data_IF_744418979878
#
_entry.id   IF_744418979878
#
_cell.length_a   1.000
_cell.length_b   1.000
_cell.length_c   1.000
_cell.angle_alpha   90.00
_cell.angle_beta   90.00
_cell.angle_gamma   90.00
#
_symmetry.space_group_name_H-M   'P 1'
#
loop_
_entity.id
_entity.type
_entity.pdbx_description
1 polymer ?
#
# COMPACT_ATOMS: atom_id res chain seq x y z
N UNK A 1 -5.45 -5.24 14.02
CA UNK A 1 -4.66 -5.86 14.79
C UNK A 1 -4.04 -7.13 13.59
N UNK A 2 -2.99 -7.94 13.90
CA UNK A 2 -2.67 -9.06 13.68
C UNK A 2 -3.67 -9.94 14.35
N UNK A 3 -4.75 -10.00 13.15
CA UNK A 3 -5.72 -11.38 13.31
C UNK A 3 -4.95 -13.12 13.15
N UNK A 4 -5.26 -14.22 14.16
CA UNK A 4 -5.01 -15.47 13.69
C UNK A 4 -5.44 -15.47 12.15
N UNK A 5 -6.41 -14.96 11.70
CA UNK A 5 -7.25 -15.21 10.55
C UNK A 5 -6.23 -15.13 9.31
N UNK A 6 -5.90 -13.87 9.44
CA UNK A 6 -4.93 -12.81 8.44
C UNK A 6 -3.65 -13.78 8.52
N UNK A 7 -3.06 -14.35 9.83
CA UNK A 7 -1.62 -14.67 9.85
C UNK A 7 -1.99 -16.05 8.76
N UNK A 8 -3.02 -16.67 9.08
CA UNK A 8 -3.13 -18.43 8.71
C UNK A 8 -3.44 -18.00 6.99
N UNK A 9 -4.10 -16.91 6.73
CA UNK A 9 -4.14 -16.68 5.25
C UNK A 9 -2.92 -16.56 4.38
N UNK A 10 -2.22 -15.92 5.43
CA UNK A 10 -1.09 -15.33 4.69
C UNK A 10 0.20 -16.05 4.79
N UNK A 11 0.22 -17.17 5.53
CA UNK A 11 1.31 -18.53 5.98
C UNK A 11 0.51 -19.40 4.57
N UNK A 12 -0.36 -19.70 4.50
CA UNK A 12 -0.98 -19.97 3.70
C UNK A 12 -0.75 -19.85 1.54
N UNK A 13 -0.77 -18.26 1.38
CA UNK A 13 -0.16 -18.15 0.59
C UNK A 13 1.22 -17.76 0.32
N UNK A 14 2.32 -17.92 1.38
CA UNK A 14 3.75 -18.04 1.24
C UNK A 14 3.69 -19.90 0.76
N UNK A 15 3.14 -20.72 1.43
CA UNK A 15 3.46 -21.57 1.26
C UNK A 15 2.65 -22.48 -0.16
N UNK A 16 2.23 -21.73 -1.15
CA UNK A 16 1.55 -22.09 -1.96
C UNK A 16 2.26 -21.67 -3.07
N UNK A 17 2.25 -22.50 -4.08
CA UNK A 17 3.07 -22.67 -5.31
C UNK A 17 4.93 -21.96 -5.48
N UNK A 18 4.22 -21.50 -6.47
CA UNK A 18 5.66 -20.87 -6.94
C UNK A 18 6.55 -20.02 -5.55
N UNK A 19 7.52 -19.94 -5.96
CA UNK A 19 8.43 -19.30 -4.43
C UNK A 19 8.37 -17.81 -4.56
N UNK A 20 7.89 -17.35 -3.48
CA UNK A 20 6.84 -16.66 -2.31
C UNK A 20 7.99 -15.84 -1.35
N UNK A 21 8.47 -15.24 -1.12
CA UNK A 21 8.97 -14.17 -0.03
C UNK A 21 8.06 -13.09 0.69
N UNK A 22 7.73 -13.88 1.52
CA UNK A 22 6.85 -12.78 2.39
C UNK A 22 7.51 -12.09 3.32
N UNK A 23 7.45 -10.90 3.95
CA UNK A 23 7.96 -9.96 5.34
C UNK A 23 7.02 -9.51 6.11
N UNK A 24 6.92 -9.36 7.30
CA UNK A 24 6.14 -9.41 8.40
C UNK A 24 6.89 -8.09 8.95
N UNK A 25 6.72 -6.70 8.77
CA UNK A 25 7.37 -5.97 9.77
C UNK A 25 6.59 -5.30 11.10
N UNK A 26 7.02 -5.23 12.21
CA UNK A 26 6.17 -4.64 13.41
C UNK A 26 6.84 -2.93 13.05
N UNK A 27 5.75 -2.35 12.51
CA UNK A 27 5.15 -0.68 13.37
C UNK A 27 5.71 -0.35 14.40
N UNK A 28 4.84 0.61 15.04
CA UNK A 28 4.79 1.48 15.82
C UNK A 28 6.29 2.09 16.85
N UNK A 29 6.22 2.38 17.98
CA UNK A 29 7.16 2.85 18.84
C UNK A 29 7.23 4.58 18.57
N UNK A 30 8.30 4.86 17.72
CA UNK A 30 8.62 6.25 16.91
C UNK A 30 7.95 6.36 15.90
N UNK A 31 7.62 5.56 15.34
CA UNK A 31 7.00 5.91 14.33
C UNK A 31 5.58 5.70 14.31
N UNK A 32 4.80 5.76 15.49
CA UNK A 32 3.63 5.91 15.65
C UNK A 32 3.80 7.23 16.84
N UNK A 33 4.31 7.54 17.10
CA UNK A 33 4.55 9.14 18.30
C UNK A 33 4.25 9.87 17.14
N UNK A 34 4.71 9.64 15.89
CA UNK A 34 4.39 10.92 15.28
C UNK A 34 3.13 11.25 14.56
N UNK A 35 2.11 12.46 14.79
CA UNK A 35 0.85 12.38 14.25
C UNK A 35 0.49 12.28 12.84
N UNK A 36 -0.60 11.30 12.81
CA UNK A 36 -0.85 11.09 11.33
C UNK A 36 -0.36 12.19 10.18
N UNK A 37 -0.92 13.16 10.27
CA UNK A 37 -1.34 14.49 9.23
C UNK A 37 0.48 14.93 9.76
N UNK A 38 1.02 14.42 10.25
CA UNK A 38 2.93 15.72 10.30
C UNK A 38 3.12 15.36 9.26
N UNK A 39 3.25 14.16 8.25
CA UNK A 39 3.50 14.05 7.04
C UNK A 39 2.78 12.83 5.88
N UNK A 40 3.11 12.86 4.68
CA UNK A 40 2.31 11.92 3.83
C UNK A 40 2.00 10.90 4.10
N UNK A 41 2.85 10.05 5.03
CA UNK A 41 2.47 8.73 5.42
C UNK A 41 1.61 8.96 6.63
N UNK A 42 0.19 8.71 6.68
CA UNK A 42 -0.70 8.28 7.76
C UNK A 42 -0.86 7.00 8.32
N UNK A 43 -0.29 5.88 7.72
CA UNK A 43 -0.68 4.97 8.49
C UNK A 43 0.22 4.44 9.92
N UNK A 44 0.12 5.73 10.40
CA UNK A 44 1.22 5.39 11.90
C UNK A 44 0.74 4.94 12.86
N UNK A 45 -0.67 4.60 12.95
CA UNK A 45 -1.63 3.77 13.64
C UNK A 45 -1.32 1.84 13.51
N UNK A 46 -0.98 1.45 12.19
CA UNK A 46 -1.07 0.35 11.97
C UNK A 46 0.30 -0.09 13.10
N UNK A 47 -0.07 -1.45 13.13
CA UNK A 47 0.56 -2.34 14.24
C UNK A 47 1.93 -3.28 13.83
N UNK A 48 1.39 -3.97 11.98
CA UNK A 48 2.76 -4.06 11.55
C UNK A 48 2.36 -3.73 10.06
N UNK A 49 3.20 -4.17 9.35
CA UNK A 49 3.10 -4.06 7.97
C UNK A 49 3.60 -5.48 7.00
N UNK A 50 2.64 -5.91 6.16
CA UNK A 50 2.71 -6.95 5.46
C UNK A 50 3.26 -6.87 4.04
N UNK A 51 4.12 -7.48 3.80
CA UNK A 51 4.96 -7.63 2.08
C UNK A 51 4.91 -9.24 1.54
N UNK A 52 4.75 -9.35 0.50
CA UNK A 52 5.37 -10.55 -0.11
C UNK A 52 5.44 -10.00 -1.58
N UNK A 53 6.48 -11.14 -2.11
CA UNK A 53 7.09 -10.93 -3.65
C UNK A 53 7.04 -12.31 -4.19
N UNK A 54 6.81 -12.21 -5.23
CA UNK A 54 6.74 -13.32 -6.32
C UNK A 54 8.34 -13.68 -6.43
N UNK A 55 8.86 -14.74 -6.73
CA UNK A 55 10.29 -14.88 -7.47
C UNK A 55 10.14 -15.59 -8.93
N UNK A 56 8.68 -15.91 -9.08
CA UNK A 56 8.64 -16.30 -10.34
C UNK A 56 8.47 -15.64 -11.53
N UNK A 57 8.96 -16.23 -12.59
CA UNK A 57 8.99 -14.83 -13.47
C UNK A 57 7.78 -15.49 -14.77
N UNK A 58 7.06 -16.58 -14.75
CA UNK A 58 6.14 -17.04 -14.79
C UNK A 58 4.68 -16.12 -15.04
N UNK A 59 4.58 -15.51 -16.01
CA UNK A 59 2.67 -14.74 -16.18
C UNK A 59 1.46 -15.56 -14.78
N UNK A 60 1.86 -17.09 -15.03
CA UNK A 60 0.61 -17.35 -14.04
C UNK A 60 0.69 -17.41 -12.82
N UNK A 61 2.40 -17.59 -12.10
CA UNK A 61 2.29 -16.94 -11.29
C UNK A 61 2.22 -15.78 -10.80
N UNK A 62 2.00 -14.58 -11.74
CA UNK A 62 1.55 -13.08 -10.95
C UNK A 62 -0.09 -13.65 -10.80
N UNK A 63 -0.71 -13.96 -11.90
CA UNK A 63 -2.21 -14.44 -11.66
C UNK A 63 -2.50 -15.25 -10.24
N UNK A 64 -1.83 -15.86 -9.93
CA UNK A 64 -2.02 -16.83 -8.86
C UNK A 64 -1.71 -15.94 -7.56
N UNK A 65 -0.22 -15.35 -7.81
CA UNK A 65 -0.11 -13.99 -6.19
C UNK A 65 -0.93 -13.19 -6.34
N UNK A 66 -1.44 -12.42 -7.44
CA UNK A 66 -2.47 -11.45 -7.11
C UNK A 66 -3.70 -11.89 -6.63
N UNK A 67 -4.44 -13.34 -6.97
CA UNK A 67 -5.45 -13.90 -6.43
C UNK A 67 -5.40 -14.30 -4.84
N UNK A 68 -4.60 -14.58 -4.57
CA UNK A 68 -3.50 -14.70 -3.23
C UNK A 68 -3.72 -13.23 -2.48
N UNK A 69 -2.73 -12.43 -3.09
CA UNK A 69 -2.94 -11.21 -2.00
C UNK A 69 -4.17 -10.67 -1.99
N UNK A 70 -5.40 -10.22 -2.89
CA UNK A 70 -6.76 -10.09 -2.85
C UNK A 70 -7.33 -10.69 -1.33
N UNK A 71 -7.28 -11.76 -1.24
CA UNK A 71 -7.94 -12.53 -0.20
C UNK A 71 -7.52 -11.57 1.37
N UNK A 72 -6.12 -11.08 1.51
CA UNK A 72 -5.68 -10.42 2.36
C UNK A 72 -6.39 -8.82 2.51
N UNK A 73 -7.01 -8.45 1.40
CA UNK A 73 -7.59 -7.05 1.68
C UNK A 73 -8.52 -6.64 2.75
N UNK A 74 -9.76 -7.61 3.01
CA UNK A 74 -10.78 -7.67 3.94
C UNK A 74 -10.05 -7.66 5.44
N UNK A 75 -8.88 -7.89 5.72
CA UNK A 75 -7.90 -8.01 6.97
C UNK A 75 -6.94 -6.86 6.90
N UNK A 76 -6.86 -6.28 6.15
CA UNK A 76 -5.67 -4.71 6.04
C UNK A 76 -6.41 -3.62 5.61
N UNK A 77 -5.64 -2.74 6.11
CA UNK A 77 -6.05 -1.03 5.55
C UNK A 77 -4.74 0.10 5.32
N UNK A 78 -4.95 0.69 4.54
CA UNK A 78 -4.30 1.25 3.80
C UNK A 78 -2.66 0.07 3.35
N UNK A 79 -2.05 1.33 2.44
CA UNK A 79 -1.02 0.62 1.71
C UNK A 79 0.15 1.38 1.63
N UNK A 80 1.64 0.64 1.42
CA UNK A 80 2.66 1.53 1.29
C UNK A 80 3.27 1.15 -0.40
N UNK A 81 2.88 2.78 -0.75
CA UNK A 81 3.58 2.97 -2.46
C UNK A 81 4.98 2.30 -2.66
N UNK A 82 6.17 2.57 -1.84
CA UNK A 82 7.39 2.03 -2.56
C UNK A 82 7.15 0.53 -2.57
N UNK A 83 6.11 -0.43 -1.69
CA UNK A 83 6.23 -1.72 -2.18
C UNK A 83 5.16 -2.17 -3.16
N UNK A 84 4.77 -1.40 -3.89
CA UNK A 84 3.56 -1.69 -4.90
C UNK A 84 4.21 -2.27 -6.11
N UNK A 85 3.21 -3.14 -7.07
CA UNK A 85 3.77 -3.75 -8.26
C UNK A 85 3.14 -2.49 -9.47
N UNK A 86 2.55 -1.62 -9.21
CA UNK A 86 1.40 -1.19 -10.31
C UNK A 86 1.83 0.00 -9.80
N UNK A 87 1.15 1.26 -10.06
CA UNK A 87 0.96 2.71 -10.55
C UNK A 87 -0.56 2.92 -10.65
N UNK A 88 -1.43 2.20 -10.11
CA UNK A 88 -3.37 2.39 -10.31
C UNK A 88 -3.58 2.96 -9.86
N UNK A 89 -4.19 3.87 -10.60
CA UNK A 89 -4.94 5.29 -9.56
C UNK A 89 -5.95 4.29 -8.42
N UNK A 90 -6.39 3.40 -8.60
CA UNK A 90 -7.18 3.07 -7.53
C UNK A 90 -6.56 2.27 -6.34
N UNK A 91 -5.80 2.56 -6.35
CA UNK A 91 -4.69 2.03 -4.77
C UNK A 91 -4.57 3.54 -4.36
N UNK A 92 -5.07 4.63 -4.79
CA UNK A 92 -4.73 5.76 -4.23
C UNK A 92 -5.46 6.65 -2.90
N UNK A 93 -6.62 5.39 -2.45
CA UNK A 93 -7.42 5.60 -1.31
C UNK A 93 -6.67 4.99 -0.54
N UNK A 94 -6.00 3.86 -1.10
CA UNK A 94 -5.19 2.74 0.22
C UNK A 94 -3.96 3.14 1.22
N UNK A 95 -3.36 4.49 0.01
CA UNK A 95 -1.67 5.14 0.03
C UNK A 95 -2.31 6.22 1.15
N UNK A 96 -3.33 7.24 0.59
CA UNK A 96 -3.73 8.40 1.18
C UNK A 96 -4.99 8.67 1.47
N UNK A 97 -5.32 8.72 2.87
CA UNK A 97 -6.45 8.74 3.94
C UNK A 97 -6.93 10.48 2.83
N UNK A 98 -8.35 10.59 3.38
CA UNK A 98 -8.96 11.88 2.02
C UNK A 98 -8.04 13.11 2.77
N UNK A 99 -8.12 13.08 3.80
CA UNK A 99 -7.45 14.32 4.61
C UNK A 99 -5.72 14.75 3.79
N UNK A 100 -5.21 13.62 3.89
CA UNK A 100 -3.69 13.17 3.53
C UNK A 100 -3.94 14.03 1.37
N UNK A 101 -5.27 13.36 1.07
CA UNK A 101 -5.04 13.14 -0.17
C UNK A 101 -5.80 14.94 -0.39
N UNK A 102 -6.24 15.10 0.50
CA UNK A 102 -6.58 16.93 0.28
C UNK A 102 -5.28 17.97 0.26
N UNK A 103 -4.28 17.59 1.16
CA UNK A 103 -3.21 18.16 1.28
C UNK A 103 -2.29 18.03 0.05
N UNK A 104 -2.06 17.49 -0.05
CA UNK A 104 -1.80 16.45 -1.41
C UNK A 104 -1.71 17.17 -2.81
N UNK A 105 -3.27 17.42 -2.73
CA UNK A 105 -3.73 18.36 -3.80
C UNK A 105 -3.43 20.02 -4.27
N UNK A 106 -3.59 20.25 -2.92
CA UNK A 106 -2.54 21.58 -2.61
C UNK A 106 -1.62 21.79 -3.02
N UNK A 107 -0.46 20.92 -2.17
CA UNK A 107 0.53 20.90 -2.24
C UNK A 107 1.29 20.45 -4.36
N UNK A 108 0.32 19.92 -4.48
CA UNK A 108 0.40 19.45 -6.03
C UNK A 108 0.21 20.56 -6.98
N UNK A 109 -0.75 21.47 -6.93
CA UNK A 109 -1.16 22.70 -7.70
C UNK A 109 -0.29 23.88 -6.98
N UNK A 110 0.32 23.90 -5.64
CA UNK A 110 1.12 24.86 -5.68
C UNK A 110 2.77 24.88 -6.53
N UNK A 111 3.17 23.48 -6.57
CA UNK A 111 4.62 23.17 -7.03
C UNK A 111 4.22 22.46 -8.17
N UNK A 112 3.34 21.64 -9.08
CA UNK A 112 3.35 21.25 -9.88
C UNK A 112 1.46 21.30 -10.50
N UNK A 113 1.41 22.87 -11.04
CA UNK A 113 0.33 22.65 -11.60
C UNK A 113 -0.06 21.92 -12.97
N UNK A 114 1.09 21.63 -13.67
CA UNK A 114 0.61 21.21 -15.05
C UNK A 114 0.86 19.62 -15.26
N UNK A 115 0.79 18.98 -14.11
CA UNK A 115 1.43 17.69 -13.80
C UNK A 115 1.94 17.06 -14.51
N UNK A 116 3.14 17.93 -14.58
CA UNK A 116 4.62 17.18 -15.58
C UNK A 116 5.30 15.84 -15.18
N UNK A 117 4.89 15.76 -13.61
CA UNK A 117 5.34 14.52 -12.59
C UNK A 117 4.43 13.89 -12.18
N UNK A 118 4.19 12.82 -13.28
CA UNK A 118 3.42 11.97 -13.38
C UNK A 118 2.95 10.63 -13.40
N UNK A 119 4.11 10.04 -13.30
CA UNK A 119 5.09 8.61 -13.50
C UNK A 119 5.20 7.98 -12.14
N UNK A 120 3.90 8.10 -11.21
CA UNK A 120 3.56 7.76 -9.63
C UNK A 120 2.81 7.37 -9.41
N UNK A 121 1.94 7.06 -8.26
CA UNK A 121 0.99 7.51 -7.43
C UNK A 121 0.50 9.02 -7.54
N UNK A 122 0.13 9.14 -8.93
CA UNK A 122 -0.28 10.32 -9.01
C UNK A 122 -1.58 10.96 -8.18
N UNK A 123 -1.34 12.40 -7.95
CA UNK A 123 -2.16 12.63 -7.19
C UNK A 123 -2.53 14.29 -8.31
N UNK A 124 -3.50 14.27 -8.88
CA UNK A 124 -4.00 15.04 -9.87
C UNK A 124 -4.01 16.56 -9.56
N UNK A 125 -3.72 17.44 -9.82
CA UNK A 125 -3.99 18.89 -9.10
C UNK A 125 -5.49 19.04 -9.76
N UNK A 126 -6.04 18.86 -10.65
CA UNK A 126 -7.56 19.06 -10.33
C UNK A 126 -8.21 18.07 -9.21
N UNK A 127 -9.23 18.67 -8.31
CA UNK A 127 -9.73 17.45 -7.26
C UNK A 127 -10.83 16.64 -8.49
N UNK A 128 -10.27 15.53 -8.18
CA UNK A 128 -11.55 14.33 -8.63
C UNK A 128 -12.53 14.59 -7.39
N UNK A 129 -13.80 14.76 -7.73
CA UNK A 129 -15.01 14.88 -7.35
C UNK A 129 -15.37 13.57 -6.37
#
# INVERSE_FOLDING_TARGET
>A
MLSDELIDLYLAGLAAGPPVVGQVRALGGAVARVARDATAFAHRDSEAFLSAVSLSPAPEARTAFDAYWATLAPHTGGAYGNLMSSLDPADLAELYPPDTRRRLVEVKRAYDPRNLFRQNFNIPPEATP
#
